data_IF_796561199895
#
_entry.id   IF_796561199895
#
_cell.length_a   1.000
_cell.length_b   1.000
_cell.length_c   1.000
_cell.angle_alpha   90.00
_cell.angle_beta   90.00
_cell.angle_gamma   90.00
#
_symmetry.space_group_name_H-M   'P 1'
#
loop_
_entity.id
_entity.type
_entity.pdbx_description
1 polymer ?
#
# COMPACT_ATOMS: atom_id res chain seq x y z
N UNK A 1 -6.43 3.33 2.49
CA UNK A 1 -6.51 2.49 1.24
C UNK A 1 -6.34 0.76 1.30
N UNK A 2 -6.95 0.83 0.41
CA UNK A 2 -7.51 -0.99 0.63
C UNK A 2 -6.28 -1.76 -0.01
N UNK A 3 -5.75 -2.96 0.73
CA UNK A 3 -5.46 -4.15 0.32
C UNK A 3 -5.25 -4.71 -0.94
N UNK A 4 -5.33 -4.45 -2.38
CA UNK A 4 -5.49 -5.33 -3.44
C UNK A 4 -4.41 -4.09 -4.39
N UNK A 5 -4.30 -4.88 -5.31
CA UNK A 5 -3.03 -4.42 -6.45
C UNK A 5 -3.69 -2.94 -7.19
N UNK A 6 -5.22 -2.60 -6.86
CA UNK A 6 -5.77 -1.53 -7.63
C UNK A 6 -5.35 -0.03 -6.69
N UNK A 7 -5.32 -0.33 -5.13
CA UNK A 7 -4.87 0.46 -4.58
C UNK A 7 -3.53 0.99 -4.45
N UNK A 8 -2.86 0.06 -4.69
CA UNK A 8 -1.12 0.51 -4.78
C UNK A 8 -0.92 1.34 -6.38
N UNK A 9 -2.10 0.95 -7.31
CA UNK A 9 -1.95 1.71 -9.28
C UNK A 9 -2.24 2.89 -8.50
N UNK A 10 -3.60 2.87 -8.03
CA UNK A 10 -3.70 4.85 -7.07
C UNK A 10 -2.46 5.37 -6.70
N UNK A 11 -2.19 5.05 -5.47
CA UNK A 11 -0.73 5.06 -4.87
C UNK A 11 0.30 5.51 -6.20
N UNK A 12 0.74 4.86 -6.74
CA UNK A 12 1.69 5.08 -7.79
C UNK A 12 1.43 6.07 -8.99
N UNK A 13 0.33 6.30 -8.88
CA UNK A 13 -0.48 7.40 -9.92
C UNK A 13 -0.17 8.54 -9.12
N UNK A 14 0.15 8.88 -7.83
CA UNK A 14 0.38 9.87 -6.73
C UNK A 14 1.27 10.17 -6.70
N UNK A 15 2.10 9.41 -6.77
CA UNK A 15 3.40 9.36 -6.43
C UNK A 15 4.92 9.37 -7.62
N UNK A 16 4.12 8.99 -8.86
CA UNK A 16 4.91 8.99 -10.17
C UNK A 16 4.79 9.85 -11.33
N UNK A 17 3.07 10.58 -11.24
CA UNK A 17 1.73 10.92 -11.78
C UNK A 17 1.42 9.95 -13.17
N UNK A 18 0.35 9.98 -13.53
CA UNK A 18 0.07 9.48 -14.87
C UNK A 18 0.67 9.63 -16.49
N UNK A 19 0.67 8.07 -16.68
CA UNK A 19 2.10 8.68 -18.09
C UNK A 19 0.56 9.19 -18.50
N UNK A 20 -0.64 9.58 -18.72
CA UNK A 20 -1.54 10.43 -19.73
C UNK A 20 -1.38 11.62 -19.27
N UNK A 21 -0.83 12.12 -17.99
CA UNK A 21 -0.63 13.32 -17.42
C UNK A 21 0.44 13.81 -17.59
N UNK A 22 1.89 13.08 -18.11
CA UNK A 22 3.68 13.48 -18.30
C UNK A 22 3.84 14.74 -18.49
N UNK A 23 2.67 15.77 -19.04
CA UNK A 23 2.71 17.09 -19.53
C UNK A 23 2.64 17.86 -18.63
N UNK A 24 1.89 17.52 -17.25
CA UNK A 24 1.50 18.19 -16.11
C UNK A 24 2.74 17.77 -15.18
N UNK A 25 4.09 18.13 -14.73
CA UNK A 25 5.04 17.38 -13.50
C UNK A 25 4.35 18.22 -12.29
N UNK A 26 3.98 19.10 -11.99
CA UNK A 26 3.42 19.67 -11.01
C UNK A 26 2.63 18.66 -10.23
N UNK A 27 1.95 17.83 -10.47
CA UNK A 27 0.75 16.87 -10.13
C UNK A 27 1.08 15.58 -8.98
N UNK A 28 2.61 15.40 -9.55
CA UNK A 28 3.43 14.08 -8.93
C UNK A 28 3.67 14.30 -7.23
N UNK A 29 3.25 13.61 -6.03
CA UNK A 29 3.82 13.95 -4.74
C UNK A 29 4.96 12.68 -4.60
N UNK A 30 6.18 12.80 -4.64
CA UNK A 30 7.06 11.84 -4.58
C UNK A 30 7.40 11.32 -3.53
N UNK A 31 7.10 12.37 -2.14
CA UNK A 31 7.36 12.16 -0.78
C UNK A 31 5.89 11.14 -0.19
N UNK A 32 5.14 10.73 -0.99
CA UNK A 32 3.62 10.18 -0.75
C UNK A 32 4.07 8.86 -0.13
N UNK A 33 3.65 8.71 1.24
CA UNK A 33 3.92 7.33 1.68
C UNK A 33 2.14 6.62 2.08
N UNK A 34 2.21 5.36 1.86
CA UNK A 34 1.40 3.95 1.87
C UNK A 34 1.07 4.18 3.29
N UNK A 35 -0.25 4.90 3.70
CA UNK A 35 -0.81 4.18 5.20
C UNK A 35 -1.89 3.56 5.17
N UNK A 36 -2.08 3.32 4.17
CA UNK A 36 -3.47 1.56 4.33
C UNK A 36 -3.01 0.52 4.61
N UNK A 37 -4.33 -0.30 4.63
CA UNK A 37 -3.98 -1.60 5.55
C UNK A 37 -2.69 -2.83 4.48
N UNK A 38 -1.64 -2.82 5.02
CA UNK A 38 -0.58 -4.00 4.99
C UNK A 38 -0.86 -5.19 5.38
N UNK A 39 0.14 -6.13 4.72
CA UNK A 39 -0.28 -7.19 5.38
C UNK A 39 0.52 -7.91 6.72
N UNK A 40 1.04 -6.72 7.52
CA UNK A 40 1.18 -6.92 8.99
C UNK A 40 -0.15 -6.94 9.67
N UNK A 41 -0.96 -6.38 9.20
CA UNK A 41 -2.51 -6.07 9.80
C UNK A 41 -3.16 -7.11 9.63
N UNK A 42 -3.20 -8.07 8.58
CA UNK A 42 -3.72 -8.97 8.21
C UNK A 42 -3.36 -10.49 9.10
N UNK A 43 -2.15 -10.26 9.22
CA UNK A 43 -1.65 -11.42 10.19
C UNK A 43 -2.60 -11.98 11.90
N UNK A 44 -2.61 -13.16 11.89
CA UNK A 44 -3.91 -13.59 12.67
C UNK A 44 -3.92 -12.56 14.37
N UNK A 45 -5.09 -11.83 14.66
CA UNK A 45 -5.00 -11.37 15.82
C UNK A 45 -5.03 -9.71 15.56
N UNK A 46 -5.27 -9.20 14.85
CA UNK A 46 -5.47 -7.44 14.23
C UNK A 46 -7.31 -7.43 13.30
N UNK A 47 -7.41 -8.37 12.36
CA UNK A 47 -8.16 -8.31 11.69
C UNK A 47 -9.07 -9.92 11.67
N UNK A 48 -10.42 -9.46 11.72
CA UNK A 48 -10.93 -11.04 11.66
C UNK A 48 -10.55 -11.32 10.32
N UNK A 49 -10.67 -12.61 10.29
CA UNK A 49 -10.31 -13.26 8.52
C UNK A 49 -10.84 -13.17 8.21
N UNK A 50 -12.17 -13.97 8.52
CA UNK A 50 -14.03 -14.14 7.09
C UNK A 50 -13.74 -13.15 6.94
N UNK A 51 -13.32 -11.66 6.63
CA UNK A 51 -13.59 -10.92 6.31
C UNK A 51 -12.72 -10.75 4.79
N UNK A 52 -11.62 -11.20 4.80
CA UNK A 52 -10.73 -11.25 3.53
C UNK A 52 -11.33 -11.63 2.47
N UNK A 53 -10.89 -11.39 1.13
CA UNK A 53 -11.52 -11.79 0.06
C UNK A 53 -10.43 -12.29 -1.23
N UNK A 54 -10.54 -13.59 -1.59
CA UNK A 54 -10.15 -13.81 -2.66
C UNK A 54 -9.72 -13.02 -3.88
N UNK A 55 -8.10 -13.02 -4.14
CA UNK A 55 -7.85 -12.03 -5.70
C UNK A 55 -8.53 -13.09 -6.66
N UNK A 56 -8.80 -11.86 -7.11
CA UNK A 56 -9.48 -11.97 -8.59
C UNK A 56 -8.50 -12.73 -9.77
N UNK A 57 -8.90 -13.54 -10.69
CA UNK A 57 -8.14 -13.80 -12.12
C UNK A 57 -7.61 -11.99 -12.37
N UNK A 58 -8.47 -11.04 -12.65
CA UNK A 58 -7.93 -9.71 -13.16
C UNK A 58 -7.11 -9.20 -11.90
N UNK A 59 -6.93 -9.91 -10.66
CA UNK A 59 -6.15 -8.69 -9.71
C UNK A 59 -4.83 -9.63 -9.80
N UNK A 60 -4.78 -10.85 -9.64
CA UNK A 60 -3.41 -11.64 -10.01
C UNK A 60 -2.81 -11.34 -11.25
N UNK A 61 -3.44 -11.22 -12.62
CA UNK A 61 -2.81 -10.50 -13.47
C UNK A 61 -1.91 -9.16 -13.62
N UNK A 62 -3.12 -8.47 -13.06
CA UNK A 62 -2.46 -6.81 -12.43
C UNK A 62 -1.52 -6.88 -11.99
N UNK A 63 -1.25 -7.28 -10.67
CA UNK A 63 -0.38 -7.45 -9.78
C UNK A 63 0.95 -7.92 -10.48
N UNK A 64 0.87 -9.21 -11.26
CA UNK A 64 2.00 -9.89 -11.74
C UNK A 64 2.72 -8.63 -12.85
N UNK A 65 1.82 -8.00 -14.01
CA UNK A 65 2.16 -7.30 -14.82
C UNK A 65 2.96 -5.46 -14.48
N UNK A 66 2.08 -5.41 -12.99
CA UNK A 66 2.60 -4.51 -12.71
C UNK A 66 4.18 -4.44 -11.90
N UNK A 67 4.31 -5.75 -11.21
CA UNK A 67 5.64 -6.16 -10.54
C UNK A 67 6.81 -6.04 -11.59
N UNK A 68 6.11 -6.72 -13.00
CA UNK A 68 7.52 -6.92 -14.07
C UNK A 68 7.84 -5.47 -14.83
N UNK A 69 6.62 -4.91 -14.88
CA UNK A 69 6.91 -3.79 -15.21
C UNK A 69 7.74 -2.42 -14.92
N UNK A 70 7.25 -2.51 -13.29
CA UNK A 70 8.41 -1.68 -11.94
C UNK A 70 9.68 -2.08 -11.55
N UNK A 71 9.65 -3.20 -12.12
CA UNK A 71 11.08 -4.19 -11.76
C UNK A 71 11.82 -3.66 -12.77
N UNK A 72 11.77 -3.11 -14.21
CA UNK A 72 12.38 -2.65 -15.14
C UNK A 72 13.14 -1.32 -15.10
N UNK A 73 11.96 -0.72 -13.83
CA UNK A 73 12.51 0.84 -14.27
C UNK A 73 13.10 1.16 -12.75
N UNK A 74 13.37 1.03 -12.19
CA UNK A 74 14.15 0.59 -10.88
C UNK A 74 12.96 1.53 -10.12
N UNK A 75 11.67 2.10 -10.49
CA UNK A 75 10.71 2.78 -9.50
C UNK A 75 10.33 1.97 -8.39
N UNK A 76 9.77 0.27 -8.46
CA UNK A 76 9.26 0.31 -7.46
C UNK A 76 10.02 0.03 -6.02
N UNK A 77 9.33 0.68 -5.39
CA UNK A 77 9.38 0.67 -4.03
C UNK A 77 9.57 -0.95 -3.19
N UNK A 78 10.59 -1.36 -2.71
CA UNK A 78 10.59 -2.34 -2.11
C UNK A 78 9.50 -2.97 -1.47
N UNK A 79 8.67 -2.26 -0.32
CA UNK A 79 7.52 -2.54 0.43
C UNK A 79 6.60 -2.43 -0.80
N UNK A 80 6.17 -2.47 -1.66
CA UNK A 80 4.99 -2.39 -2.54
C UNK A 80 5.13 -3.42 -3.09
N UNK A 81 6.51 -3.95 -3.23
CA UNK A 81 6.89 -5.55 -4.08
C UNK A 81 6.59 -6.59 -2.80
N UNK A 82 7.05 -6.19 -1.69
CA UNK A 82 6.77 -7.28 -0.70
C UNK A 82 5.28 -7.09 -0.41
N UNK A 83 4.57 -6.57 -0.51
CA UNK A 83 3.52 -6.15 -0.45
C UNK A 83 1.98 -7.11 -0.94
N UNK A 84 2.67 -6.49 -2.90
CA UNK A 84 2.08 -7.34 -3.98
C UNK A 84 2.09 -8.89 -3.76
N UNK A 85 3.66 -9.21 -3.33
CA UNK A 85 3.70 -10.78 -3.30
C UNK A 85 3.39 -11.28 -2.47
N UNK A 86 3.12 -10.67 -1.33
CA UNK A 86 2.34 -11.19 -0.36
C UNK A 86 0.47 -11.12 -0.11
N UNK A 87 0.15 -10.47 -0.88
CA UNK A 87 -1.15 -10.69 -1.60
C UNK A 87 -1.21 -11.19 -2.55
N UNK A 88 -0.55 -11.87 -3.06
CA UNK A 88 -0.24 -13.13 -4.81
C UNK A 88 -0.23 -14.25 -4.01
N UNK A 89 1.20 -14.79 -2.94
CA UNK A 89 0.87 -15.57 -2.24
C UNK A 89 0.15 -15.93 -0.92
N UNK A 90 -0.63 -15.20 -0.21
CA UNK A 90 -1.57 -15.77 0.35
C UNK A 90 -3.28 -15.74 -0.23
N UNK A 91 -3.47 -15.16 -1.80
CA UNK A 91 -4.54 -14.93 -2.63
C UNK A 91 -5.46 -14.30 -2.01
N UNK A 92 -5.48 -13.27 -0.79
CA UNK A 92 -5.61 -12.38 -0.26
C UNK A 92 -5.97 -10.86 -0.93
N UNK A 93 -7.18 -10.10 -0.83
CA UNK A 93 -7.08 -8.57 -1.03
C UNK A 93 -8.35 -8.51 0.89
N UNK A 94 -8.21 -7.34 0.35
CA UNK A 94 -9.04 -6.76 1.64
C UNK A 94 -9.03 -5.24 1.79
N UNK A 95 -10.96 -4.90 1.62
CA UNK A 95 -11.31 -3.28 1.88
C UNK A 95 -10.78 -2.53 3.18
N UNK A 96 -10.50 -1.64 3.23
CA UNK A 96 -10.31 -0.37 4.28
C UNK A 96 -11.64 -0.91 5.56
N UNK A 97 -12.66 -1.56 4.98
CA UNK A 97 -14.03 -1.08 5.88
C UNK A 97 -13.88 -2.21 6.58
N UNK A 98 -12.89 -3.21 6.35
CA UNK A 98 -13.17 -4.63 7.46
C UNK A 98 -12.66 -4.02 8.73
N UNK A 99 -11.85 -2.87 9.30
CA UNK A 99 -11.49 -2.01 9.77
C UNK A 99 -12.92 -1.96 11.33
N UNK A 100 -13.66 -2.23 10.30
CA UNK A 100 -15.30 -1.31 11.23
C UNK A 100 -15.78 -0.11 10.63
N UNK A 101 -16.62 0.14 11.90
CA UNK A 101 -17.12 1.71 11.76
C UNK A 101 -16.33 2.72 11.98
N UNK A 102 -16.89 4.03 11.83
CA UNK A 102 -16.25 5.13 12.12
C UNK A 102 -15.11 5.20 13.19
N UNK A 103 -15.72 4.82 14.49
CA UNK A 103 -14.78 4.46 15.95
C UNK A 103 -14.00 3.69 15.85
N UNK A 104 -13.78 2.72 15.54
CA UNK A 104 -12.72 1.69 15.15
C UNK A 104 -11.57 2.28 14.00
N UNK A 105 -12.32 2.53 12.76
CA UNK A 105 -10.84 2.99 11.70
C UNK A 105 -10.37 4.52 12.53
N UNK A 106 -11.04 5.32 13.26
CA UNK A 106 -10.05 6.54 14.18
C UNK A 106 -9.10 6.30 14.65
N UNK A 107 -9.58 5.14 15.41
CA UNK A 107 -8.24 4.31 16.47
C UNK A 107 -7.39 3.59 15.60
N UNK A 108 -7.51 3.02 14.81
CA UNK A 108 -6.12 2.24 13.92
C UNK A 108 -5.66 3.30 12.97
N UNK A 109 -6.33 4.52 12.79
CA UNK A 109 -5.61 5.68 11.95
C UNK A 109 -4.64 6.59 13.10
N UNK A 110 -5.31 6.53 14.07
CA UNK A 110 -4.15 7.47 14.91
C UNK A 110 -2.99 6.42 15.88
N UNK A 111 -3.13 5.24 15.90
CA UNK A 111 -2.11 4.70 16.07
C UNK A 111 -1.51 3.94 14.68
N UNK A 112 -1.69 3.82 13.43
CA UNK A 112 -1.01 3.82 12.43
C UNK A 112 -0.24 5.05 12.13
N UNK A 113 -0.31 5.69 12.24
CA UNK A 113 0.11 7.44 12.20
C UNK A 113 1.12 7.72 13.36
N UNK A 114 1.07 7.20 14.47
CA UNK A 114 1.90 7.56 15.72
C UNK A 114 3.21 6.38 15.31
N UNK A 115 2.82 5.45 14.45
CA UNK A 115 3.70 4.03 13.93
C UNK A 115 4.51 4.97 13.45
N UNK A 116 3.58 5.56 11.92
CA UNK A 116 4.67 5.85 11.01
C UNK A 116 5.53 7.47 11.38
N UNK A 117 4.75 7.98 12.21
CA UNK A 117 5.75 9.12 12.62
C UNK A 117 7.19 9.14 13.24
N UNK A 118 7.34 8.26 14.27
CA UNK A 118 8.09 7.44 14.98
C UNK A 118 9.33 7.09 14.34
N UNK A 119 9.07 6.24 12.79
CA UNK A 119 9.52 5.61 11.94
C UNK A 119 10.10 6.67 11.16
N UNK A 120 9.54 7.89 10.55
CA UNK A 120 10.18 9.30 9.98
C UNK A 120 11.36 9.70 10.85
N UNK A 121 11.29 10.01 12.25
CA UNK A 121 11.67 10.58 13.09
C UNK A 121 13.20 9.56 13.34
N UNK A 122 13.03 8.06 13.32
CA UNK A 122 14.31 7.47 13.24
C UNK A 122 14.92 7.36 12.58
N UNK A 123 14.12 7.62 10.45
CA UNK A 123 15.09 7.62 9.73
C UNK A 123 16.00 8.76 9.61
N UNK A 124 15.45 10.14 9.87
CA UNK A 124 16.08 11.26 9.35
C UNK A 124 17.11 11.15 10.36
N UNK A 125 16.89 10.55 11.82
CA UNK A 125 17.94 10.99 12.81
C UNK A 125 19.03 10.10 12.71
N UNK A 126 19.12 8.67 11.55
CA UNK A 126 20.06 8.09 11.04
C UNK A 126 21.00 8.12 9.93
N UNK A 127 20.12 9.49 8.96
CA UNK A 127 20.80 9.92 8.13
C UNK A 127 21.57 11.79 7.78
N UNK A 128 20.94 12.08 9.28
CA UNK A 128 21.72 13.13 10.02
C UNK A 128 23.23 12.39 10.77
N UNK A 129 23.57 11.56 11.20
CA UNK A 129 24.78 10.83 11.51
C UNK A 129 25.87 10.21 10.63
#
# INVERSE_FOLDING_TARGET
MDFDPDGIAILAVYKFNSAKLSHEPHIAVPSIKWLGIQSCDILPGQINSQSFMSLSARDRKFATNFMQKHSHTGTLNLNWKKELQTMLMLNVKAEIQILGGASVLSRWLDNKLRENLSRIESEENSANR
#
